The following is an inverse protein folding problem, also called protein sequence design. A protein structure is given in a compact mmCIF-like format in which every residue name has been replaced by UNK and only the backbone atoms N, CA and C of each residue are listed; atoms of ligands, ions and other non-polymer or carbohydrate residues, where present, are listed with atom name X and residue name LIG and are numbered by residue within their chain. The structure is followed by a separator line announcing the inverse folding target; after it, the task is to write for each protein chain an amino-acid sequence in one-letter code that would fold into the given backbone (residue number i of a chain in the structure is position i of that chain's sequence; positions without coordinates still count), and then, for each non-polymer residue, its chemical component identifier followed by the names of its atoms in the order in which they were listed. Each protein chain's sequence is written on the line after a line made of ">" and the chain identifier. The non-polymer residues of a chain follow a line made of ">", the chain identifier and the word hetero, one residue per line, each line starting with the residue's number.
data_IF_384677213206
#
_entry.id   IF_384677213206
#
_cell.length_a   1.000
_cell.length_b   1.000
_cell.length_c   1.000
_cell.angle_alpha   90.00
_cell.angle_beta   90.00
_cell.angle_gamma   90.00
#
_symmetry.space_group_name_H-M   'P 1'
#
loop_
_entity.id
_entity.type
_entity.pdbx_description
1 polymer ?
#
# COMPACT_ATOMS: atom_id res chain seq x y z
N UNK A 1 -8.64 -5.91 -12.84
CA UNK A 1 -7.92 -6.69 -11.96
C UNK A 1 -6.69 -5.12 -11.70
N UNK A 2 -7.21 -4.37 -10.95
CA UNK A 2 -5.93 -3.27 -10.23
C UNK A 2 -6.40 -3.24 -9.03
N UNK A 3 -5.77 -3.52 -8.25
CA UNK A 3 -5.24 -2.57 -6.67
C UNK A 3 -4.28 -3.34 -5.76
N UNK A 4 -2.90 -3.12 -6.05
CA UNK A 4 -1.77 -3.46 -5.34
C UNK A 4 -0.86 -2.33 -6.33
N UNK A 5 0.27 -1.94 -5.49
CA UNK A 5 1.26 -1.17 -6.36
C UNK A 5 1.90 -1.50 -6.60
N UNK A 6 2.39 -1.91 -7.59
CA UNK A 6 4.18 -2.42 -7.97
C UNK A 6 4.89 -1.63 -7.79
N UNK A 7 6.18 -1.62 -6.99
CA UNK A 7 7.12 -0.71 -6.42
C UNK A 7 8.20 -1.08 -8.01
N UNK A 8 8.95 -0.08 -7.78
CA UNK A 8 10.02 0.49 -8.91
C UNK A 8 8.83 1.06 -10.52
N UNK A 9 7.67 1.18 -9.96
CA UNK A 9 6.89 2.37 -10.98
C UNK A 9 6.88 3.85 -10.06
N UNK A 10 7.27 4.69 -10.28
CA UNK A 10 7.20 6.28 -9.50
C UNK A 10 5.97 6.25 -8.62
N UNK A 11 6.43 5.61 -7.07
CA UNK A 11 5.10 5.41 -6.19
C UNK A 11 4.18 7.16 -6.17
N UNK A 12 3.25 7.05 -6.38
CA UNK A 12 2.33 8.70 -6.07
C UNK A 12 1.78 8.36 -5.03
N UNK A 13 3.09 7.92 -3.55
CA UNK A 13 2.75 8.69 -2.33
C UNK A 13 4.25 9.35 -1.66
N UNK A 14 3.51 10.66 -1.29
CA UNK A 14 4.62 11.36 -0.55
C UNK A 14 4.92 10.52 0.89
N UNK A 15 5.27 10.34 1.41
CA UNK A 15 5.98 9.92 2.78
C UNK A 15 6.83 11.43 3.17
N UNK A 16 5.98 11.89 3.93
CA UNK A 16 6.57 13.55 4.57
C UNK A 16 7.71 13.04 5.71
N UNK A 17 8.97 13.31 4.98
CA UNK A 17 10.01 12.63 5.83
C UNK A 17 10.58 14.29 6.90
N UNK A 18 10.44 13.07 8.39
CA UNK A 18 10.37 14.03 9.74
C UNK A 18 11.79 14.35 9.32
N UNK A 19 12.16 16.19 9.25
CA UNK A 19 13.36 16.62 9.11
C UNK A 19 14.36 16.42 10.04
N UNK A 20 15.54 15.10 9.64
CA UNK A 20 17.16 15.20 10.13
C UNK A 20 17.79 14.37 9.27
N UNK A 21 18.74 14.94 8.24
CA UNK A 21 19.95 15.12 7.48
C UNK A 21 20.63 13.86 7.60
N UNK A 22 20.85 12.42 7.72
CA UNK A 22 21.58 11.96 8.10
C UNK A 22 21.52 10.61 7.41
N UNK A 23 22.96 10.47 6.02
CA UNK A 23 23.00 9.43 5.24
C UNK A 23 22.27 8.10 5.68
N UNK A 24 21.65 6.90 4.32
CA UNK A 24 21.45 6.29 4.28
C UNK A 24 19.97 5.59 4.69
N UNK A 25 19.04 5.25 3.38
CA UNK A 25 17.83 4.58 3.79
C UNK A 25 16.69 5.80 2.92
N UNK A 26 16.96 5.82 2.01
CA UNK A 26 15.52 6.74 1.21
C UNK A 26 14.17 5.28 2.17
N UNK A 27 13.31 7.04 2.92
CA UNK A 27 11.74 6.35 2.91
C UNK A 27 11.09 5.88 2.73
N UNK A 28 11.07 4.19 2.65
CA UNK A 28 10.44 2.81 1.97
C UNK A 28 9.39 2.76 2.94
N UNK A 29 8.23 1.81 1.82
CA UNK A 29 7.01 1.88 2.63
C UNK A 29 7.75 0.84 3.83
N UNK A 30 6.67 0.73 4.86
CA UNK A 30 6.60 -0.48 6.18
C UNK A 30 4.99 -0.62 6.12
N UNK A 31 5.24 -2.37 6.72
CA UNK A 31 3.93 -2.69 7.48
C UNK A 31 3.40 -2.11 8.65
N UNK A 32 2.14 -1.57 8.18
CA UNK A 32 1.57 -0.38 9.06
C UNK A 32 1.91 0.98 8.96
N UNK A 33 2.31 1.39 7.79
CA UNK A 33 2.53 2.89 8.06
C UNK A 33 1.21 3.26 7.69
N UNK A 34 0.91 4.80 7.42
CA UNK A 34 0.05 5.56 7.33
C UNK A 34 0.48 6.23 5.80
N UNK A 35 -0.63 6.22 5.09
CA UNK A 35 -0.32 6.24 3.62
C UNK A 35 -1.48 7.03 2.85
N UNK A 36 -1.51 7.93 1.95
CA UNK A 36 -2.33 8.41 1.20
C UNK A 36 -2.15 8.66 -0.21
N UNK A 37 -2.91 8.52 -1.40
CA UNK A 37 -2.58 8.92 -2.19
C UNK A 37 -2.26 10.49 -2.20
N UNK A 38 -0.82 10.46 -3.83
CA UNK A 38 -0.64 11.70 -4.37
C UNK A 38 -1.45 12.52 -4.70
N UNK A 39 -1.48 13.73 -4.35
CA UNK A 39 -2.86 14.58 -4.93
C UNK A 39 -4.50 14.43 -4.54
N UNK A 40 -4.37 13.05 -3.40
CA UNK A 40 -5.23 13.02 -2.92
C UNK A 40 -5.17 12.72 -1.11
N UNK A 41 -4.94 13.63 -0.42
CA UNK A 41 -4.42 13.59 1.18
C UNK A 41 -5.29 12.76 1.92
N UNK A 42 -7.13 12.96 1.46
CA UNK A 42 -7.85 12.40 2.11
C UNK A 42 -7.96 10.86 1.87
N UNK A 43 -7.77 10.10 0.96
CA UNK A 43 -7.87 8.64 0.60
C UNK A 43 -6.38 7.63 1.44
N UNK A 44 -6.81 7.90 2.84
CA UNK A 44 -5.90 7.37 3.28
C UNK A 44 -6.03 6.04 4.06
N UNK A 45 -5.18 5.05 4.25
CA UNK A 45 -5.10 3.90 4.50
C UNK A 45 -3.70 3.43 5.24
N UNK A 46 -3.56 2.28 5.83
CA UNK A 46 -2.79 1.84 6.17
C UNK A 46 -2.18 0.93 5.52
N UNK A 47 -0.45 0.71 5.34
CA UNK A 47 0.23 -0.33 4.98
C UNK A 47 0.04 -1.68 5.22
N UNK A 48 -0.48 -3.08 4.68
CA UNK A 48 -0.30 -4.34 5.40
C UNK A 48 0.20 -5.30 4.85
N UNK A 49 0.78 -4.64 3.07
CA UNK A 49 1.42 -6.11 2.89
C UNK A 49 2.65 -5.43 2.01
N UNK A 50 3.96 -5.62 1.69
CA UNK A 50 5.21 -5.84 0.96
C UNK A 50 5.64 -6.95 0.58
N UNK A 51 5.80 -6.91 -0.34
CA UNK A 51 6.10 -8.57 -1.36
C UNK A 51 5.52 -9.09 -2.04
N UNK A 52 5.91 -10.30 -3.15
CA UNK A 52 5.42 -10.91 -4.10
C UNK A 52 4.08 -11.16 -4.39
N UNK A 53 3.14 -11.43 -5.28
CA UNK A 53 1.96 -11.61 -5.38
C UNK A 53 1.85 -12.02 -6.71
N UNK A 54 1.65 -13.85 -6.68
CA UNK A 54 1.31 -15.08 -7.05
C UNK A 54 0.54 -14.21 -8.60
N UNK A 55 1.40 -14.68 -9.84
CA UNK A 55 0.62 -14.42 -10.95
C UNK A 55 0.79 -13.24 -11.88
N UNK A 56 1.65 -12.28 -10.67
CA UNK A 56 2.09 -10.32 -10.56
C UNK A 56 3.44 -10.37 -10.38
N UNK A 57 4.10 -10.12 -11.67
CA UNK A 57 5.17 -9.81 -11.43
C UNK A 57 5.96 -8.10 -10.47
N UNK A 58 6.95 -8.38 -9.69
CA UNK A 58 7.39 -7.12 -8.80
C UNK A 58 6.88 -7.37 -7.83
N UNK A 59 7.83 -6.36 -6.76
CA UNK A 59 7.31 -6.22 -5.33
C UNK A 59 6.26 -5.36 -5.60
N UNK A 60 5.18 -5.90 -4.18
CA UNK A 60 3.55 -5.29 -4.43
C UNK A 60 3.59 -4.72 -3.06
N UNK A 61 2.64 -3.57 -2.61
CA UNK A 61 1.85 -3.17 -1.57
C UNK A 61 0.72 -3.28 -1.40
N UNK A 62 0.34 -3.95 -0.27
CA UNK A 62 -0.92 -3.81 -0.01
C UNK A 62 -1.39 -2.74 0.93
N UNK A 63 -2.59 -2.17 0.55
CA UNK A 63 -2.90 -1.40 1.54
C UNK A 63 -4.22 -1.45 2.11
N UNK A 64 -4.85 -1.39 3.51
CA UNK A 64 -6.11 -1.54 4.06
C UNK A 64 -6.72 0.58 4.01
N UNK A 65 -7.58 0.87 3.09
CA UNK A 65 -8.08 2.06 2.85
C UNK A 65 -9.00 2.12 4.09
N UNK A 66 -9.26 3.44 4.68
CA UNK A 66 -10.14 3.87 5.63
C UNK A 66 -11.22 3.94 5.48
N UNK A 67 -11.50 4.35 4.27
CA UNK A 67 -12.82 4.67 3.10
C UNK A 67 -13.23 3.52 3.39
N UNK A 68 -14.94 3.52 3.14
CA UNK A 68 -15.48 2.25 3.09
C UNK A 68 -15.64 2.09 1.65
N UNK A 69 -15.35 2.60 0.50
CA UNK A 69 -15.34 2.22 -0.72
C UNK A 69 -13.90 2.60 -1.51
N UNK A 70 -12.97 2.84 -0.74
CA UNK A 70 -11.61 3.12 -1.87
C UNK A 70 -10.76 1.88 -1.53
N UNK A 71 -10.80 0.95 -1.51
CA UNK A 71 -10.59 -0.84 -1.65
C UNK A 71 -11.14 -1.35 -2.43
N UNK A 72 -10.84 -2.41 -3.08
CA UNK A 72 -11.38 -3.46 -3.87
C UNK A 72 -11.41 -4.82 -3.83
N UNK A 73 -10.68 -5.48 -2.92
CA UNK A 73 -10.56 -6.70 -2.28
C UNK A 73 -10.56 -6.67 -0.81
N UNK A 74 -10.19 -8.10 0.16
CA UNK A 74 -10.04 -8.38 1.07
C UNK A 74 -9.33 -8.63 1.84
N UNK A 75 -7.88 -8.20 1.00
CA UNK A 75 -6.45 -8.39 0.96
C UNK A 75 -5.77 -9.84 0.74
N UNK A 76 -6.88 -10.64 0.02
CA UNK A 76 -6.94 -11.64 -0.95
C UNK A 76 -6.61 -11.52 -2.89
N UNK A 77 -6.03 -12.55 -3.44
CA UNK A 77 -5.96 -12.13 -4.95
C UNK A 77 -6.53 -13.67 -5.12
N UNK A 78 -7.15 -13.92 -5.94
CA UNK A 78 -7.32 -15.34 -6.67
C UNK A 78 -7.15 -16.61 -5.62
N UNK A 79 -8.10 -16.14 -4.62
CA UNK A 79 -7.95 -17.60 -3.30
C UNK A 79 -7.03 -17.60 -2.48
N UNK A 80 -5.60 -16.26 -2.69
CA UNK A 80 -4.67 -16.24 -2.01
C UNK A 80 -4.24 -15.45 -0.82
N UNK A 81 -4.61 -15.78 0.55
CA UNK A 81 -4.37 -14.74 1.63
C UNK A 81 -3.21 -13.60 1.62
N UNK A 82 -3.03 -12.89 1.39
CA UNK A 82 -1.80 -11.72 1.32
C UNK A 82 -1.97 -10.83 3.23
N UNK A 83 -3.04 -10.31 2.89
CA UNK A 83 -3.30 -9.65 4.43
C UNK A 83 -4.39 -9.94 4.83
N UNK A 84 -4.82 -9.61 6.10
CA UNK A 84 -6.86 -9.33 6.63
C UNK A 84 -6.85 -8.24 6.46
N UNK A 85 -7.12 -7.35 5.29
CA UNK A 85 -8.48 -6.23 5.36
C UNK A 85 -9.68 -5.96 6.24
N UNK A 86 -10.01 -4.96 7.00
CA UNK A 86 -10.72 -4.50 7.66
C UNK A 86 -12.35 -4.61 7.13
N UNK A 87 -12.48 -4.73 6.04
CA UNK A 87 -13.67 -5.12 5.30
C UNK A 87 -13.54 -5.28 3.94
N UNK A 88 -14.72 -6.33 3.47
CA UNK A 88 -14.15 -6.91 2.12
C UNK A 88 -13.76 -5.95 0.79
N UNK A 89 -14.10 -4.95 1.10
CA UNK A 89 -13.37 -3.49 -0.24
C UNK A 89 -12.65 -2.50 0.48
N UNK A 90 -12.09 -3.08 1.95
CA UNK A 90 -10.75 -2.11 1.80
C UNK A 90 -9.26 -1.91 1.38
N UNK A 91 -9.16 -3.38 1.26
CA UNK A 91 -8.15 -3.95 0.53
C UNK A 91 -7.24 -3.42 -1.04
#
# INVERSE_FOLDING_TARGET
>A
MHLAFKMGFSLPFFVEPSMNESSDESGGFHVDQRVHIAGAPRRIGTGRYVGVVEGHEGMWVGVDWDGYDDGKHDGSVAGVRYFDARTPRSG
#
